data_IF_738964430145
#
_entry.id   IF_738964430145
#
_cell.length_a   1.000
_cell.length_b   1.000
_cell.length_c   1.000
_cell.angle_alpha   90.00
_cell.angle_beta   90.00
_cell.angle_gamma   90.00
#
_symmetry.space_group_name_H-M   'P 1'
#
loop_
_entity.id
_entity.type
_entity.pdbx_description
1 polymer ?
#
# COMPACT_ATOMS: atom_id res chain seq x y z
N UNK A 1 -21.26 10.56 21.66
CA UNK A 1 -20.86 8.72 21.93
C UNK A 1 -20.07 9.39 23.10
N UNK A 2 -20.73 8.00 24.21
CA UNK A 2 -19.70 7.76 25.38
C UNK A 2 -19.09 6.37 25.12
N UNK A 3 -17.88 6.64 25.20
CA UNK A 3 -16.63 5.27 25.40
C UNK A 3 -16.38 4.41 26.49
N UNK A 4 -16.16 3.54 26.47
CA UNK A 4 -15.21 2.65 27.59
C UNK A 4 -14.20 1.89 27.18
N UNK A 5 -13.40 2.02 27.91
CA UNK A 5 -11.96 0.69 27.57
C UNK A 5 -12.29 -0.47 28.30
N UNK A 6 -12.56 -1.81 28.09
CA UNK A 6 -12.80 -2.87 28.87
C UNK A 6 -12.12 -4.11 28.09
N UNK A 7 -11.14 -4.09 28.81
CA UNK A 7 -10.38 -5.78 28.40
C UNK A 7 -9.43 -5.49 26.92
N UNK A 8 -9.18 -3.74 26.93
CA UNK A 8 -8.39 -3.70 25.62
C UNK A 8 -9.09 -3.79 24.55
N UNK A 9 -10.42 -3.82 24.72
CA UNK A 9 -11.93 -3.48 23.66
C UNK A 9 -12.11 -1.87 23.90
N UNK A 10 -12.69 -1.05 23.01
CA UNK A 10 -13.12 0.30 22.91
C UNK A 10 -14.41 -0.05 22.54
N UNK A 11 -15.07 0.10 23.28
CA UNK A 11 -16.61 0.17 23.13
C UNK A 11 -17.48 1.68 22.65
N UNK A 12 -18.00 1.64 21.85
CA UNK A 12 -18.28 3.13 21.83
C UNK A 12 -20.45 2.75 21.41
N UNK A 13 -20.79 3.51 22.09
CA UNK A 13 -21.96 3.83 22.31
C UNK A 13 -22.84 5.10 22.01
N UNK A 14 -23.50 5.54 21.19
CA UNK A 14 -24.56 6.86 21.18
C UNK A 14 -26.03 6.45 20.59
N UNK A 15 -26.99 6.94 21.34
CA UNK A 15 -28.64 7.04 20.99
C UNK A 15 -28.64 7.71 19.63
N UNK A 16 -28.20 8.72 19.19
CA UNK A 16 -27.86 9.60 18.38
C UNK A 16 -26.74 10.11 17.94
N UNK A 17 -26.60 10.24 16.80
CA UNK A 17 -24.96 10.87 16.61
C UNK A 17 -26.15 12.58 15.55
N UNK A 18 -24.69 13.30 16.45
CA UNK A 18 -25.39 14.95 15.85
C UNK A 18 -23.95 15.24 15.28
N UNK A 19 -24.19 15.97 14.27
CA UNK A 19 -22.97 16.84 13.16
C UNK A 19 -22.38 17.89 14.30
N UNK A 20 -21.39 17.73 13.95
CA UNK A 20 -20.21 18.44 14.71
C UNK A 20 -19.12 19.04 14.03
N UNK A 21 -17.95 19.67 14.67
CA UNK A 21 -16.41 20.01 14.16
C UNK A 21 -15.76 19.01 14.59
N UNK A 22 -15.29 18.61 13.56
CA UNK A 22 -13.94 17.40 13.78
C UNK A 22 -11.99 17.67 13.44
N UNK A 23 -11.79 18.31 14.04
CA UNK A 23 -10.24 18.28 13.40
C UNK A 23 -9.66 17.32 13.57
N UNK A 24 -8.47 16.90 12.66
CA UNK A 24 -7.69 15.64 13.17
C UNK A 24 -6.25 16.05 13.52
N UNK A 25 -5.65 16.06 14.43
CA UNK A 25 -4.14 15.97 14.62
C UNK A 25 -3.30 16.02 13.88
N UNK A 26 -3.63 14.84 13.26
CA UNK A 26 -2.78 14.07 12.33
C UNK A 26 -3.18 13.89 10.74
N UNK A 27 -3.26 13.84 9.61
CA UNK A 27 -3.99 13.36 8.67
C UNK A 27 -3.81 11.98 8.80
N UNK A 28 -4.90 11.60 8.93
CA UNK A 28 -5.32 9.70 8.76
C UNK A 28 -6.69 9.67 7.76
N UNK A 29 -6.02 8.58 7.08
CA UNK A 29 -7.32 7.85 5.90
C UNK A 29 -8.38 7.18 6.68
N UNK A 30 -7.96 6.74 7.94
CA UNK A 30 -8.91 5.67 8.66
C UNK A 30 -10.08 6.48 9.16
N UNK A 31 -9.34 7.47 9.98
CA UNK A 31 -10.38 8.60 10.62
C UNK A 31 -11.22 9.22 9.69
N UNK A 32 -10.57 9.55 9.18
CA UNK A 32 -11.47 10.26 7.64
C UNK A 32 -12.42 9.62 7.37
N UNK A 33 -12.28 8.18 6.68
CA UNK A 33 -12.89 7.18 6.12
C UNK A 33 -14.40 7.14 7.48
N UNK A 34 -13.72 6.63 8.19
CA UNK A 34 -14.89 6.17 9.66
C UNK A 34 -16.12 7.52 9.66
N UNK A 35 -15.22 8.59 9.61
CA UNK A 35 -16.34 10.13 10.35
C UNK A 35 -16.78 10.11 9.54
N UNK A 36 -16.98 10.49 7.89
CA UNK A 36 -17.41 10.29 6.76
C UNK A 36 -18.43 9.43 7.01
N UNK A 37 -18.26 8.24 7.09
CA UNK A 37 -19.54 6.53 7.34
C UNK A 37 -20.61 7.29 8.30
N UNK A 38 -19.84 7.42 9.34
CA UNK A 38 -20.46 7.84 10.91
C UNK A 38 -21.74 9.16 10.73
N UNK A 39 -21.03 10.32 9.86
CA UNK A 39 -21.77 11.40 9.45
C UNK A 39 -23.23 11.88 8.48
N UNK A 40 -22.85 11.12 7.50
CA UNK A 40 -24.45 10.53 6.60
C UNK A 40 -25.28 10.76 7.01
N UNK A 41 -25.37 10.25 8.29
CA UNK A 41 -27.10 9.96 9.01
C UNK A 41 -26.56 10.73 9.99
N UNK A 42 -25.83 11.07 10.54
CA UNK A 42 -25.79 12.14 11.75
C UNK A 42 -26.66 13.07 11.56
N UNK A 43 -27.87 13.76 12.73
CA UNK A 43 -28.29 15.21 12.43
C UNK A 43 -27.50 16.55 12.52
N UNK A 44 -28.13 17.31 11.42
CA UNK A 44 -27.26 18.50 10.75
C UNK A 44 -25.81 18.15 10.04
N UNK A 45 -25.14 19.27 10.49
CA UNK A 45 -24.03 19.32 9.76
C UNK A 45 -22.49 19.03 10.33
N UNK A 46 -21.58 18.24 9.63
CA UNK A 46 -20.51 18.22 10.09
C UNK A 46 -19.32 18.36 9.35
N UNK A 47 -18.13 18.69 9.45
CA UNK A 47 -17.22 19.50 9.54
C UNK A 47 -16.28 18.68 9.89
N UNK A 48 -15.46 18.41 8.52
CA UNK A 48 -14.21 17.68 8.95
C UNK A 48 -12.95 18.16 8.17
N UNK A 49 -11.99 18.72 9.20
CA UNK A 49 -10.54 19.37 8.85
C UNK A 49 -9.68 18.76 8.93
N UNK A 50 -8.99 18.77 8.41
CA UNK A 50 -7.27 18.16 8.39
C UNK A 50 -7.36 16.60 7.96
N UNK A 51 -8.91 16.56 6.90
CA UNK A 51 -8.99 14.75 6.28
C UNK A 51 -7.94 14.58 5.43
N UNK A 52 -7.98 13.66 5.05
CA UNK A 52 -7.06 12.90 4.16
C UNK A 52 -8.04 13.30 2.74
N UNK A 53 -6.75 13.24 1.76
CA UNK A 53 -6.92 13.24 0.68
C UNK A 53 -7.55 12.27 -0.68
N UNK A 54 -6.61 11.17 -0.14
CA UNK A 54 -6.23 9.61 -1.06
C UNK A 54 -7.42 9.19 -2.25
N UNK A 55 -7.22 8.67 -3.29
CA UNK A 55 -8.17 8.89 -4.39
C UNK A 55 -9.46 8.15 -3.97
N UNK A 56 -9.02 7.18 -2.57
CA UNK A 56 -10.24 6.16 -2.37
C UNK A 56 -11.32 6.64 -1.09
N UNK A 57 -10.98 7.82 -0.87
CA UNK A 57 -11.77 8.86 -0.12
C UNK A 57 -12.85 9.91 -0.73
N UNK A 58 -11.95 10.15 -1.83
CA UNK A 58 -13.27 10.64 -2.26
C UNK A 58 -14.16 9.93 -3.51
N UNK A 59 -13.25 8.15 -3.68
CA UNK A 59 -14.01 7.64 -4.04
C UNK A 59 -15.38 7.08 -3.32
N UNK A 60 -15.07 7.11 -1.64
CA UNK A 60 -16.16 6.47 -1.00
C UNK A 60 -17.12 7.88 -1.28
N UNK A 61 -16.69 9.13 -0.96
CA UNK A 61 -17.27 10.16 -0.58
C UNK A 61 -18.68 10.02 -1.95
N UNK A 62 -18.18 9.60 -3.50
CA UNK A 62 -18.55 9.93 -4.20
C UNK A 62 -19.92 8.51 -4.18
N UNK A 63 -19.41 7.57 -3.94
CA UNK A 63 -20.41 6.32 -3.54
C UNK A 63 -21.84 6.46 -2.97
N UNK A 64 -21.07 6.97 -1.60
CA UNK A 64 -22.43 7.51 -1.31
C UNK A 64 -23.27 8.67 -1.31
N UNK A 65 -22.39 9.37 -2.41
CA UNK A 65 -23.37 10.64 -2.51
C UNK A 65 -24.34 10.16 -3.69
N UNK A 66 -23.88 9.27 -4.76
CA UNK A 66 -24.61 8.30 -5.50
C UNK A 66 -25.58 7.78 -4.70
N UNK A 67 -25.71 7.38 -3.53
CA UNK A 67 -26.39 6.25 -2.53
C UNK A 67 -27.77 7.72 -1.82
N UNK A 68 -27.28 8.90 -2.47
CA UNK A 68 -28.33 10.44 -1.01
C UNK A 68 -27.55 11.14 -0.38
N UNK A 69 -26.30 10.36 -0.02
CA UNK A 69 -25.82 11.28 0.85
C UNK A 69 -25.28 13.06 0.03
N UNK A 70 -25.12 14.05 1.08
CA UNK A 70 -24.63 15.17 1.08
C UNK A 70 -23.68 15.70 1.34
N UNK A 71 -22.24 14.98 0.71
CA UNK A 71 -20.84 15.38 1.26
C UNK A 71 -20.33 16.19 0.15
N UNK A 72 -19.53 17.19 0.36
CA UNK A 72 -18.96 17.95 -0.19
C UNK A 72 -17.59 17.89 0.40
N UNK A 73 -16.52 18.72 -0.59
CA UNK A 73 -15.03 18.86 -0.41
C UNK A 73 -14.20 17.44 -0.35
N UNK A 74 -14.80 16.07 -0.53
CA UNK A 74 -13.69 15.07 -0.15
C UNK A 74 -12.87 15.37 -1.56
N UNK A 75 -11.12 15.02 -1.14
CA UNK A 75 -10.19 15.32 -1.99
C UNK A 75 -9.44 16.72 -1.37
N UNK A 76 -10.42 17.64 -0.52
CA UNK A 76 -9.73 18.76 -0.03
C UNK A 76 -9.37 18.39 1.38
N UNK A 77 -8.86 19.58 2.21
CA UNK A 77 -8.57 19.54 3.34
C UNK A 77 -9.87 19.96 4.38
N UNK A 78 -10.71 20.21 3.68
CA UNK A 78 -11.80 20.24 4.35
C UNK A 78 -13.12 19.38 3.81
N UNK A 79 -14.41 18.86 4.66
CA UNK A 79 -15.23 17.70 4.18
C UNK A 79 -16.38 18.28 5.16
N UNK A 80 -17.22 18.76 4.50
CA UNK A 80 -18.75 18.99 4.89
C UNK A 80 -19.26 18.10 4.49
N UNK A 81 -20.62 17.41 5.58
CA UNK A 81 -21.38 16.12 5.34
C UNK A 81 -22.97 16.86 6.03
N UNK A 82 -23.91 17.31 5.44
CA UNK A 82 -25.14 17.24 5.69
C UNK A 82 -25.62 15.93 6.04
N UNK A 83 -26.25 15.49 7.04
CA UNK A 83 -26.91 14.08 7.68
C UNK A 83 -27.92 14.15 6.32
N UNK A 84 -28.54 12.90 5.98
CA UNK A 84 -29.53 12.81 5.53
C UNK A 84 -30.51 11.78 6.24
N UNK A 85 -31.78 11.84 6.12
CA UNK A 85 -32.93 10.83 6.94
C UNK A 85 -32.45 9.49 6.20
N UNK A 86 -32.31 9.00 4.79
CA UNK A 86 -32.15 8.00 4.13
C UNK A 86 -30.79 7.76 3.34
N UNK A 87 -30.34 6.55 2.75
CA UNK A 87 -29.71 6.24 1.48
C UNK A 87 -30.47 5.37 1.09
N UNK A 88 -30.64 5.44 -0.67
CA UNK A 88 -30.88 4.24 -1.32
C UNK A 88 -29.77 3.70 -2.02
N UNK A 89 -29.91 2.56 -2.52
CA UNK A 89 -29.20 0.95 -2.76
C UNK A 89 -28.46 2.22 -4.34
N UNK A 90 -27.11 1.89 -4.67
CA UNK A 90 -26.89 2.36 -5.82
C UNK A 90 -26.05 1.10 -6.35
N UNK A 91 -25.73 1.32 -8.31
CA UNK A 91 -24.76 0.57 -8.86
C UNK A 91 -23.34 1.22 -8.75
N UNK A 92 -22.41 0.68 -8.31
CA UNK A 92 -20.60 1.74 -8.10
C UNK A 92 -19.85 0.71 -8.70
N UNK A 93 -19.12 1.61 -9.41
CA UNK A 93 -17.61 0.58 -10.21
C UNK A 93 -16.76 1.41 -9.22
N UNK A 94 -16.07 1.03 -8.28
CA UNK A 94 -14.71 1.29 -7.23
C UNK A 94 -13.57 1.60 -8.20
N UNK A 95 -13.04 2.82 -7.80
CA UNK A 95 -11.66 2.82 -8.35
C UNK A 95 -10.63 1.85 -8.62
N UNK A 96 -10.13 1.83 -9.46
CA UNK A 96 -8.69 1.06 -9.36
C UNK A 96 -7.71 1.25 -8.36
N UNK A 97 -7.46 -0.15 -7.92
CA UNK A 97 -6.27 0.33 -6.91
C UNK A 97 -5.01 0.64 -7.16
N UNK A 98 -4.46 1.61 -6.82
CA UNK A 98 -3.29 2.39 -7.15
C UNK A 98 -2.58 1.72 -6.38
N UNK A 99 -2.11 0.73 -5.13
CA UNK A 99 -1.10 0.36 -4.60
C UNK A 99 -0.84 -0.90 -5.53
N UNK A 100 -1.81 -1.36 -5.88
CA UNK A 100 -1.62 -3.22 -6.64
C UNK A 100 -0.94 -2.86 -8.21
N UNK A 101 -1.43 -1.52 -8.83
CA UNK A 101 -0.98 -0.88 -10.01
C UNK A 101 0.69 -0.48 -9.98
N UNK A 102 0.78 0.12 -8.73
CA UNK A 102 2.04 0.64 -8.40
C UNK A 102 2.75 -0.44 -7.68
N UNK A 103 2.55 -1.68 -7.24
CA UNK A 103 3.13 -2.72 -6.83
C UNK A 103 3.71 -3.71 -8.15
N UNK A 104 2.82 -3.40 -9.15
CA UNK A 104 3.19 -4.64 -10.83
C UNK A 104 4.37 -3.17 -11.59
N UNK A 105 3.98 -2.08 -11.05
CA UNK A 105 4.84 -0.98 -12.08
C UNK A 105 6.29 -1.59 -11.15
N UNK A 106 6.56 -1.56 -9.92
CA UNK A 106 7.79 -1.76 -9.16
C UNK A 106 8.20 -3.83 -9.73
N UNK A 107 7.56 -4.39 -9.91
CA UNK A 107 7.36 -5.71 -10.47
C UNK A 107 8.28 -5.77 -11.74
N UNK A 108 8.08 -4.78 -12.73
CA UNK A 108 8.20 -4.91 -13.69
C UNK A 108 9.94 -3.88 -13.95
N UNK A 109 9.55 -3.21 -13.03
CA UNK A 109 10.97 -2.38 -12.59
C UNK A 109 12.00 -3.80 -12.49
N UNK A 110 11.63 -4.30 -11.19
CA UNK A 110 12.81 -5.46 -10.48
C UNK A 110 13.29 -6.19 -11.26
N UNK A 111 12.16 -6.92 -12.02
CA UNK A 111 12.43 -7.93 -12.84
C UNK A 111 12.98 -7.93 -13.97
N UNK A 112 13.07 -6.34 -14.93
CA UNK A 112 13.41 -5.80 -15.67
C UNK A 112 12.64 -6.22 -16.94
N UNK A 113 11.29 -6.52 -16.45
CA UNK A 113 10.61 -6.40 -17.67
C UNK A 113 9.52 -5.64 -18.29
N UNK A 114 8.80 -6.00 -19.21
CA UNK A 114 7.83 -4.67 -20.41
C UNK A 114 6.64 -4.84 -19.53
N UNK A 115 5.87 -4.58 -19.03
CA UNK A 115 4.33 -4.68 -18.14
C UNK A 115 3.70 -3.67 -19.11
N UNK A 116 2.56 -3.57 -19.27
CA UNK A 116 1.08 -3.14 -19.43
C UNK A 116 0.35 -2.94 -18.47
N UNK A 117 -0.08 -2.28 -17.52
CA UNK A 117 -0.76 -2.26 -16.32
C UNK A 117 -2.04 -1.40 -17.26
N UNK A 118 -3.33 -2.14 -17.40
CA UNK A 118 -4.63 -1.56 -18.15
C UNK A 118 -5.62 -1.09 -16.97
N UNK A 119 -7.06 -0.50 -17.18
CA UNK A 119 -7.43 -0.31 -16.16
C UNK A 119 -7.07 0.46 -14.96
N UNK A 120 -6.24 1.55 -14.76
CA UNK A 120 -5.42 2.48 -13.93
C UNK A 120 -6.33 3.80 -14.20
N UNK A 121 -5.99 4.91 -13.17
CA UNK A 121 -6.19 6.18 -13.04
C UNK A 121 -4.73 6.59 -13.13
N UNK A 122 -3.76 7.18 -14.61
CA UNK A 122 -2.38 7.36 -14.44
C UNK A 122 -2.34 8.53 -13.42
N UNK A 123 -3.00 9.24 -13.21
CA UNK A 123 -2.48 10.71 -12.20
C UNK A 123 -2.12 9.95 -10.70
N UNK A 124 -3.15 9.14 -10.27
CA UNK A 124 -3.14 8.19 -8.92
C UNK A 124 -1.88 7.54 -8.86
N UNK A 125 -1.13 7.54 -9.77
CA UNK A 125 0.31 6.59 -9.77
C UNK A 125 1.34 7.81 -10.33
N UNK A 126 1.18 8.88 -10.21
CA UNK A 126 2.24 10.45 -10.50
C UNK A 126 3.22 9.73 -9.14
N UNK A 127 3.25 10.25 -7.75
CA UNK A 127 4.54 9.88 -7.06
C UNK A 127 5.03 8.94 -7.29
N UNK A 128 4.58 7.50 -8.25
CA UNK A 128 5.44 6.42 -7.81
C UNK A 128 5.88 6.69 -9.15
N UNK A 129 5.35 6.66 -10.21
CA UNK A 129 5.89 7.23 -11.46
C UNK A 129 7.07 8.27 -11.72
N UNK A 130 7.15 9.00 -10.96
CA UNK A 130 8.16 10.14 -10.72
C UNK A 130 9.22 9.74 -10.52
N UNK A 131 9.16 8.51 -9.43
CA UNK A 131 10.11 7.80 -8.14
C UNK A 131 10.71 6.69 -9.35
N UNK A 132 9.94 6.15 -10.34
CA UNK A 132 10.61 4.99 -10.81
C UNK A 132 11.02 5.55 -12.11
N UNK A 133 10.60 6.63 -12.69
CA UNK A 133 11.60 7.51 -14.00
C UNK A 133 12.50 7.81 -13.58
N UNK A 134 12.64 8.66 -12.16
CA UNK A 134 13.97 9.24 -11.43
C UNK A 134 15.09 8.10 -11.08
N UNK A 135 14.81 7.28 -11.23
CA UNK A 135 15.56 5.80 -10.92
C UNK A 135 16.05 5.10 -12.00
N UNK A 136 15.66 5.70 -13.34
CA UNK A 136 16.21 5.21 -14.94
C UNK A 136 14.65 4.19 -15.57
N UNK A 137 13.81 3.73 -14.54
CA UNK A 137 12.69 3.19 -15.61
C UNK A 137 11.85 4.06 -16.26
N UNK A 138 11.87 3.42 -17.87
CA UNK A 138 10.76 3.91 -18.51
C UNK A 138 10.00 3.63 -18.22
N UNK A 139 8.35 4.56 -18.38
CA UNK A 139 7.14 4.79 -18.08
C UNK A 139 6.31 5.84 -18.79
N UNK A 140 5.22 4.85 -19.64
CA UNK A 140 4.52 5.55 -21.31
C UNK A 140 3.02 5.37 -19.96
N UNK A 141 2.34 6.63 -20.30
CA UNK A 141 1.02 7.05 -19.48
C UNK A 141 0.11 6.68 -20.86
N UNK A 142 -0.92 6.64 -20.57
CA UNK A 142 -2.21 6.74 -21.33
C UNK A 142 -3.33 6.84 -20.66
N UNK A 143 -4.46 6.98 -21.15
CA UNK A 143 -5.44 7.15 -20.77
C UNK A 143 -6.00 6.32 -19.45
N UNK A 144 -5.70 5.59 -19.54
CA UNK A 144 -6.27 4.38 -18.81
C UNK A 144 -5.44 2.78 -18.43
N UNK A 145 -3.67 3.43 -18.81
CA UNK A 145 -3.21 2.23 -18.77
C UNK A 145 -1.69 3.24 -18.26
N UNK A 146 -0.82 2.27 -17.72
CA UNK A 146 0.67 2.99 -18.02
C UNK A 146 1.36 1.45 -18.70
N UNK A 147 2.42 1.90 -19.20
CA UNK A 147 3.75 0.78 -19.39
C UNK A 147 4.84 1.03 -18.58
N UNK A 148 5.46 0.22 -18.18
CA UNK A 148 6.46 0.04 -17.68
C UNK A 148 7.68 -0.45 -17.86
N UNK A 149 8.63 -0.28 -18.26
CA UNK A 149 10.05 -1.05 -19.27
C UNK A 149 10.85 -0.77 -18.05
N UNK A 150 11.20 -2.08 -17.94
CA UNK A 150 12.87 -2.16 -16.52
C UNK A 150 13.71 -1.68 -17.76
N UNK A 151 14.78 -0.79 -17.01
CA UNK A 151 16.03 -0.56 -17.95
C UNK A 151 17.22 -1.53 -17.48
N UNK A 152 18.12 -1.31 -18.08
CA UNK A 152 19.71 -2.58 -17.78
C UNK A 152 20.17 -1.80 -16.30
N UNK A 153 20.02 -0.34 -15.74
CA UNK A 153 20.79 -0.03 -15.04
C UNK A 153 19.54 0.88 -14.15
N UNK A 154 19.62 1.13 -13.04
CA UNK A 154 19.09 2.00 -11.96
C UNK A 154 20.03 2.67 -11.07
N UNK A 155 19.75 3.92 -10.60
CA UNK A 155 20.14 4.69 -9.80
C UNK A 155 19.99 5.20 -8.34
N UNK A 156 20.62 5.44 -7.32
CA UNK A 156 20.10 5.12 -6.11
C UNK A 156 19.50 7.06 -5.94
N UNK A 157 17.97 7.14 -5.00
CA UNK A 157 17.00 8.25 -5.19
C UNK A 157 16.99 8.24 -3.55
N UNK A 158 16.06 9.04 -3.16
CA UNK A 158 16.20 9.37 -1.69
C UNK A 158 14.46 9.26 -2.03
N UNK A 159 13.48 9.07 -1.15
CA UNK A 159 12.34 8.71 -1.10
C UNK A 159 11.86 8.73 0.25
N UNK A 160 10.99 9.78 0.15
CA UNK A 160 10.17 10.44 1.57
C UNK A 160 8.52 10.03 1.41
N UNK A 161 7.74 9.50 2.18
CA UNK A 161 6.50 9.00 2.38
C UNK A 161 6.10 10.15 2.63
N UNK A 162 4.68 10.91 2.65
CA UNK A 162 3.73 11.76 2.90
C UNK A 162 2.29 11.36 2.26
N UNK A 163 1.89 11.88 3.03
CA UNK A 163 0.44 12.18 2.77
C UNK A 163 -0.04 12.38 1.35
N UNK A 164 -1.22 11.91 0.49
CA UNK A 164 -1.90 12.27 -0.86
C UNK A 164 -1.67 13.91 -1.00
N UNK A 165 -0.88 14.30 -1.85
CA UNK A 165 -0.67 13.73 -3.15
C UNK A 165 1.19 13.13 -3.03
N UNK A 166 1.45 13.24 -1.66
CA UNK A 166 3.09 12.54 -1.88
C UNK A 166 2.86 10.96 -2.18
N UNK A 167 4.31 10.58 -1.98
CA UNK A 167 4.34 9.22 -2.12
C UNK A 167 4.04 8.32 -0.67
N UNK A 168 3.19 7.23 -1.22
CA UNK A 168 2.23 7.06 0.08
C UNK A 168 3.41 5.78 0.38
N UNK A 169 2.94 5.98 2.19
CA UNK A 169 3.76 4.67 2.61
C UNK A 169 3.77 3.36 2.29
N UNK A 170 2.18 3.15 1.27
CA UNK A 170 1.93 1.74 1.31
C UNK A 170 3.01 1.01 -0.20
N UNK A 171 3.62 1.92 -1.00
CA UNK A 171 4.46 1.58 -1.63
C UNK A 171 6.15 1.72 -1.20
N UNK A 172 5.87 2.28 0.29
CA UNK A 172 7.45 2.51 0.50
C UNK A 172 8.39 1.03 0.75
N UNK A 173 7.92 -0.15 0.97
CA UNK A 173 8.45 -1.13 0.89
C UNK A 173 8.77 -1.91 -0.45
N UNK A 174 7.84 -1.64 -1.41
CA UNK A 174 8.13 -2.29 -2.32
C UNK A 174 8.86 -1.02 -3.28
N UNK A 175 9.43 -0.19 -3.47
CA UNK A 175 10.24 0.89 -3.92
C UNK A 175 11.33 0.68 -3.21
N UNK A 176 11.96 0.22 -2.10
CA UNK A 176 12.95 -0.36 -1.39
C UNK A 176 13.63 -1.77 -2.02
N UNK A 177 12.61 -2.11 -1.90
CA UNK A 177 12.66 -3.66 -2.84
C UNK A 177 13.69 -3.35 -3.82
N UNK A 178 13.37 -3.22 -5.12
CA UNK A 178 13.87 -2.06 -6.14
C UNK A 178 15.27 -1.16 -6.04
N UNK A 179 15.33 -0.72 -4.56
CA UNK A 179 16.15 0.45 -4.79
C UNK A 179 17.21 -0.72 -4.16
N UNK A 180 16.91 -2.37 -3.87
CA UNK A 180 18.45 -2.98 -3.37
C UNK A 180 19.32 -3.50 -4.50
N UNK A 181 19.27 -3.26 -5.86
CA UNK A 181 19.85 -3.07 -6.92
C UNK A 181 20.45 -2.12 -7.45
N UNK A 182 20.10 -0.94 -7.16
CA UNK A 182 20.08 0.73 -7.60
C UNK A 182 21.60 0.65 -7.28
N UNK A 183 22.40 1.11 -8.39
CA UNK A 183 23.71 2.04 -8.06
C UNK A 183 24.16 3.05 -7.15
N UNK A 184 24.78 3.05 -6.03
CA UNK A 184 24.82 3.81 -5.10
C UNK A 184 23.89 3.65 -4.15
N UNK A 185 24.02 4.81 -3.41
CA UNK A 185 22.76 4.77 -1.95
C UNK A 185 21.77 5.44 -2.76
N UNK A 186 20.72 4.94 -1.79
CA UNK A 186 19.67 5.68 -1.64
C UNK A 186 18.92 5.76 -0.19
N UNK A 187 18.01 6.73 -0.25
CA UNK A 187 17.48 6.90 1.05
C UNK A 187 16.06 6.69 1.66
N UNK A 188 15.37 6.04 2.21
CA UNK A 188 14.24 5.80 2.32
C UNK A 188 13.88 6.47 3.92
N UNK A 189 13.01 7.57 3.73
CA UNK A 189 11.92 7.96 5.15
C UNK A 189 10.85 7.88 5.30
N UNK A 190 10.55 6.65 6.07
CA UNK A 190 9.44 6.82 6.93
C UNK A 190 8.59 8.06 7.23
N UNK A 191 7.56 8.74 7.18
CA UNK A 191 6.76 9.52 8.00
C UNK A 191 4.89 9.47 8.13
N UNK A 192 4.73 8.35 7.84
CA UNK A 192 3.45 7.78 8.00
C UNK A 192 3.22 6.95 9.42
N UNK A 193 3.72 5.92 8.58
CA UNK A 193 3.22 4.45 9.67
C UNK A 193 4.65 4.07 10.08
N UNK A 194 4.46 3.89 11.97
CA UNK A 194 5.22 2.94 12.51
C UNK A 194 5.81 2.09 12.16
N UNK A 195 6.79 1.60 12.82
CA UNK A 195 7.81 0.32 12.64
C UNK A 195 7.34 -0.09 11.07
N UNK A 196 7.21 0.43 10.05
CA UNK A 196 7.14 -0.15 8.75
C UNK A 196 8.03 -0.67 7.88
N UNK A 197 9.94 -1.33 8.74
CA UNK A 197 10.49 -0.82 8.51
C UNK A 197 10.86 -3.35 8.68
N UNK A 198 10.07 -3.71 8.76
CA UNK A 198 9.54 -5.00 9.04
C UNK A 198 10.25 -5.79 8.47
N UNK A 199 9.81 -5.54 7.10
CA UNK A 199 10.43 -6.01 5.82
C UNK A 199 12.16 -6.25 5.49
N UNK A 200 12.82 -5.27 6.00
CA UNK A 200 14.18 -5.26 5.97
C UNK A 200 14.70 -6.74 6.22
N UNK A 201 14.81 -7.48 7.20
CA UNK A 201 15.47 -8.29 7.76
C UNK A 201 15.23 -9.44 6.87
N UNK A 202 14.12 -9.64 6.15
CA UNK A 202 13.69 -10.52 5.24
C UNK A 202 14.37 -10.60 4.13
N UNK A 203 14.25 -8.58 3.36
CA UNK A 203 15.53 -8.38 1.97
C UNK A 203 17.08 -8.42 2.57
N UNK A 204 17.58 -8.49 4.23
CA UNK A 204 19.29 -8.75 4.07
C UNK A 204 19.32 -10.72 4.14
N UNK A 205 18.46 -11.22 4.49
CA UNK A 205 18.33 -12.54 3.99
C UNK A 205 18.43 -13.35 2.16
N UNK A 206 17.76 -12.33 1.63
CA UNK A 206 18.31 -12.30 -0.03
C UNK A 206 19.71 -11.85 -0.06
N UNK A 207 20.34 -10.72 1.21
CA UNK A 207 21.69 -10.60 0.37
C UNK A 207 21.52 -9.06 0.34
N UNK A 208 19.95 -7.91 0.39
CA UNK A 208 20.20 -6.79 0.73
C UNK A 208 20.98 -5.82 1.41
N UNK A 209 21.57 -5.21 0.92
CA UNK A 209 22.53 -4.25 2.27
C UNK A 209 21.62 -2.82 2.54
N UNK A 210 20.90 -2.86 3.44
CA UNK A 210 19.90 -1.83 3.92
C UNK A 210 20.88 -2.05 5.39
N UNK A 211 20.51 -0.64 5.57
CA UNK A 211 21.04 0.09 6.82
C UNK A 211 19.95 1.11 8.41
N UNK A 212 18.65 0.55 8.84
CA UNK A 212 17.74 1.37 9.57
C UNK A 212 17.98 1.84 11.08
N UNK A 213 17.80 3.00 10.62
CA UNK A 213 17.87 4.38 12.07
C UNK A 213 16.54 4.87 11.88
N UNK A 214 15.72 4.41 13.32
CA UNK A 214 14.49 5.23 13.84
C UNK A 214 13.22 4.92 12.59
N UNK A 215 13.67 6.84 11.98
CA UNK A 215 12.67 6.29 10.72
C UNK A 215 13.17 6.75 9.39
N UNK A 216 14.80 6.15 9.39
CA UNK A 216 15.17 6.14 7.87
C UNK A 216 16.32 4.95 7.39
N UNK A 217 15.87 4.64 6.25
CA UNK A 217 16.28 3.33 5.58
C UNK A 217 17.65 3.69 4.92
N UNK A 218 18.48 3.47 4.96
CA UNK A 218 19.93 3.66 4.01
C UNK A 218 19.84 2.80 3.48
N UNK A 219 19.73 2.55 1.91
CA UNK A 219 19.79 0.89 0.84
C UNK A 219 21.24 1.09 0.37
N UNK A 220 22.41 0.34 0.36
CA UNK A 220 23.27 0.29 -0.74
C UNK A 220 23.19 -0.59 -1.94
N UNK A 221 23.03 -0.66 -2.87
CA UNK A 221 22.92 -1.33 -3.83
C UNK A 221 23.76 -2.25 -4.83
N UNK A 222 23.20 -3.36 -4.12
CA UNK A 222 24.18 -4.44 -4.22
C UNK A 222 23.94 -4.98 -5.86
N UNK A 223 24.51 -5.76 -6.71
CA UNK A 223 24.52 -6.54 -8.01
C UNK A 223 23.44 -7.44 -8.15
N UNK A 224 22.97 -8.21 -7.60
CA UNK A 224 21.29 -9.06 -7.13
C UNK A 224 21.48 -9.91 -5.95
N UNK A 225 20.05 -9.72 -5.88
CA UNK A 225 19.37 -10.53 -4.70
C UNK A 225 19.21 -11.91 -4.58
N UNK A 226 19.70 -12.71 -3.96
CA UNK A 226 19.78 -14.08 -3.59
C UNK A 226 18.39 -14.52 -3.33
N UNK A 227 17.74 -15.38 -3.65
CA UNK A 227 16.67 -16.34 -3.11
C UNK A 227 16.93 -17.07 -2.42
N UNK A 228 15.99 -16.87 -1.29
CA UNK A 228 16.29 -17.32 0.26
C UNK A 228 14.75 -17.97 1.04
N UNK A 229 14.70 -18.44 1.76
CA UNK A 229 13.09 -18.46 2.50
C UNK A 229 13.12 -17.51 3.25
N UNK A 230 11.49 -16.70 3.09
CA UNK A 230 11.60 -15.35 3.75
C UNK A 230 10.02 -15.84 4.46
N UNK A 231 9.96 -14.72 5.18
CA UNK A 231 8.48 -14.34 5.68
C UNK A 231 7.86 -13.10 5.37
N UNK A 232 6.12 -13.44 4.85
CA UNK A 232 5.72 -11.92 4.77
C UNK A 232 5.25 -11.76 6.25
N UNK A 233 5.80 -10.58 6.90
CA UNK A 233 5.36 -9.95 8.19
C UNK A 233 3.73 -8.74 8.27
N UNK A 234 3.63 -8.68 6.91
CA UNK A 234 2.64 -7.98 7.11
C UNK A 234 2.31 -8.05 5.33
N UNK A 235 0.90 -7.40 4.54
CA UNK A 235 0.54 -7.37 3.47
C UNK A 235 1.40 -6.53 2.42
N UNK A 236 2.34 -5.46 2.85
CA UNK A 236 3.29 -4.32 2.15
C UNK A 236 4.65 -5.32 1.92
N UNK A 237 4.81 -5.84 3.04
CA UNK A 237 5.78 -6.46 3.25
C UNK A 237 5.95 -7.85 2.42
N UNK A 238 4.94 -8.51 2.31
CA UNK A 238 4.55 -9.87 1.61
C UNK A 238 5.38 -8.97 0.32
N UNK A 239 4.33 -7.93 -0.22
CA UNK A 239 4.10 -7.55 -1.83
C UNK A 239 5.93 -7.13 -2.19
N UNK A 240 6.80 -6.33 -1.28
CA UNK A 240 7.86 -6.42 -1.15
C UNK A 240 9.05 -7.55 -1.50
N UNK A 241 8.42 -8.61 -1.02
CA UNK A 241 9.53 -9.58 -1.02
C UNK A 241 9.21 -10.70 -2.72
N UNK A 242 7.81 -10.20 -3.03
CA UNK A 242 7.78 -11.04 -4.35
C UNK A 242 8.41 -10.09 -5.38
N UNK A 243 8.26 -8.54 -4.99
CA UNK A 243 9.11 -7.72 -5.99
C UNK A 243 10.70 -8.20 -5.65
N UNK A 244 10.66 -8.40 -4.63
CA UNK A 244 12.29 -9.13 -4.83
C UNK A 244 12.68 -10.20 -5.41
N UNK A 245 11.70 -11.38 -5.09
CA UNK A 245 12.12 -12.42 -5.99
C UNK A 245 12.16 -12.41 -6.66
N UNK A 246 11.47 -11.62 -7.56
CA UNK A 246 11.53 -11.75 -9.13
C UNK A 246 12.68 -11.08 -10.03
N UNK A 247 13.11 -10.18 -9.11
CA UNK A 247 14.45 -10.05 -9.52
C UNK A 247 15.91 -10.65 -9.02
N UNK A 248 15.47 -11.59 -8.19
CA UNK A 248 16.43 -12.52 -7.46
C UNK A 248 17.53 -13.44 -8.36
N UNK A 249 18.38 -13.97 -8.11
CA UNK A 249 18.66 -15.48 -8.25
C UNK A 249 18.33 -16.03 -7.78
N UNK A 250 18.10 -17.51 -8.23
CA UNK A 250 17.60 -18.81 -7.43
C UNK A 250 16.21 -18.75 -7.23
N UNK A 251 15.43 -19.28 -6.47
CA UNK A 251 14.28 -19.79 -5.31
C UNK A 251 14.19 -19.02 -4.34
N UNK A 252 13.27 -18.55 -4.20
CA UNK A 252 12.63 -17.59 -2.95
C UNK A 252 11.46 -17.89 -2.62
N UNK A 253 11.22 -18.98 -1.40
CA UNK A 253 10.29 -19.18 -0.51
C UNK A 253 9.60 -18.43 0.12
N UNK A 254 8.85 -17.80 -0.02
CA UNK A 254 7.73 -17.01 0.70
C UNK A 254 6.64 -17.26 1.80
N UNK A 255 6.94 -17.47 3.26
CA UNK A 255 6.02 -18.21 3.91
C UNK A 255 4.82 -16.96 4.71
N UNK A 256 3.66 -17.19 5.44
CA UNK A 256 2.68 -16.37 6.02
C UNK A 256 2.05 -15.70 4.28
N UNK A 257 2.19 -16.26 3.45
CA UNK A 257 1.60 -15.29 2.26
C UNK A 257 -0.60 -15.21 2.28
N UNK A 258 -0.74 -15.10 2.95
CA UNK A 258 -2.46 -14.81 3.54
C UNK A 258 -1.97 -13.26 4.06
N UNK A 259 -0.79 -13.09 4.62
CA UNK A 259 -0.95 -11.04 4.33
C UNK A 259 -1.16 -10.74 3.12
N UNK A 260 -0.07 -11.64 2.06
CA UNK A 260 -0.55 -10.80 0.70
C UNK A 260 -1.99 -10.93 0.05
N UNK A 261 -2.73 -12.02 0.32
CA UNK A 261 -4.11 -12.77 -0.12
C UNK A 261 -4.81 -12.07 0.31
N UNK A 262 -4.99 -11.05 1.64
CA UNK A 262 -6.20 -10.17 1.89
C UNK A 262 -6.16 -8.95 1.12
N UNK A 263 -5.07 -8.56 0.10
CA UNK A 263 -5.23 -6.94 -0.49
C UNK A 263 -4.78 -7.41 -1.93
N UNK A 264 -4.37 -8.75 -2.34
CA UNK A 264 -3.82 -8.86 -3.88
C UNK A 264 -4.94 -9.98 -4.31
N UNK A 265 -5.65 -9.64 -5.44
CA UNK A 265 -6.29 -10.71 -5.55
C UNK A 265 -5.65 -11.49 -6.32
N UNK A 266 -5.37 -12.99 -6.67
CA UNK A 266 -4.66 -14.39 -7.72
C UNK A 266 -3.59 -13.07 -8.04
N UNK A 267 -2.90 -12.91 -6.91
CA UNK A 267 -0.98 -11.95 -7.50
C UNK A 267 -0.12 -13.32 -8.49
N UNK A 268 -0.60 -14.50 -7.32
CA UNK A 268 0.33 -16.15 -8.24
C UNK A 268 -0.37 -15.95 -9.90
N UNK A 269 -1.43 -16.04 -9.63
CA UNK A 269 -1.96 -16.42 -10.94
C UNK A 269 -1.83 -15.20 -12.61
N UNK A 270 -1.78 -14.07 -11.85
CA UNK A 270 -1.61 -12.49 -12.68
C UNK A 270 -0.13 -12.76 -13.29
N UNK A 271 0.74 -13.40 -12.23
CA UNK A 271 2.45 -13.48 -12.61
C UNK A 271 2.70 -14.22 -13.13
N UNK A 272 1.52 -15.32 -13.47
CA UNK A 272 2.20 -16.51 -14.04
C UNK A 272 1.87 -16.03 -15.52
N UNK A 273 0.35 -15.51 -15.72
CA UNK A 273 0.06 -15.10 -16.80
C UNK A 273 1.06 -14.03 -17.40
N UNK A 274 2.04 -13.50 -16.71
CA UNK A 274 3.39 -12.34 -16.95
C UNK A 274 4.26 -13.57 -17.59
N UNK A 275 4.34 -14.60 -17.26
CA UNK A 275 5.83 -15.24 -17.46
C UNK A 275 6.62 -15.70 -16.51
N UNK A 276 6.00 -14.79 -15.44
CA UNK A 276 6.95 -15.67 -13.83
C UNK A 276 6.74 -17.15 -13.71
N UNK A 277 8.44 -17.63 -13.17
CA UNK A 277 8.36 -18.62 -12.33
C UNK A 277 7.63 -18.92 -11.11
N UNK A 278 6.82 -18.62 -10.93
CA UNK A 278 5.84 -18.92 -9.44
C UNK A 278 4.19 -19.87 -9.03
N UNK A 279 4.39 -20.31 -8.20
CA UNK A 279 3.87 -21.28 -7.79
C UNK A 279 3.32 -21.11 -6.10
N UNK A 280 2.05 -21.32 -5.49
CA UNK A 280 1.51 -21.85 -4.66
C UNK A 280 1.80 -22.60 -3.99
N UNK A 281 2.09 -23.03 -3.18
CA UNK A 281 2.51 -24.47 -2.75
C UNK A 281 1.76 -24.62 -1.45
N UNK A 282 0.95 -25.60 -1.00
CA UNK A 282 0.18 -25.46 0.25
C UNK A 282 0.84 -26.81 0.94
N UNK A 283 1.68 -25.85 2.15
CA UNK A 283 1.93 -26.88 3.00
C UNK A 283 1.27 -27.76 3.80
N UNK A 284 1.08 -29.01 3.94
CA UNK A 284 0.78 -29.21 4.96
C UNK A 284 0.98 -28.73 6.59
N UNK A 285 -0.29 -28.75 7.66
CA UNK A 285 0.04 -28.07 8.28
C UNK A 285 1.36 -28.43 9.91
N UNK A 286 2.33 -27.52 9.90
CA UNK A 286 3.17 -28.36 10.19
C UNK A 286 3.06 -28.86 11.87
N UNK A 287 4.34 -29.87 11.95
CA UNK A 287 4.07 -30.63 13.39
C UNK A 287 4.49 -30.00 14.10
N UNK A 288 3.65 -30.33 15.65
CA UNK A 288 4.37 -29.33 16.92
C UNK A 288 5.92 -29.06 16.90
N UNK A 289 6.62 -29.92 16.30
CA UNK A 289 8.08 -29.76 16.60
C UNK A 289 8.28 -28.77 15.35
N UNK A 290 8.17 -29.18 14.13
CA UNK A 290 8.30 -28.01 13.10
C UNK A 290 7.79 -26.63 13.85
N UNK A 291 6.42 -26.23 14.47
CA UNK A 291 6.05 -25.17 14.85
C UNK A 291 7.25 -24.51 16.12
N UNK A 292 8.12 -25.26 16.89
CA UNK A 292 9.09 -25.19 17.51
C UNK A 292 10.19 -24.76 16.99
N UNK A 293 10.63 -25.29 15.78
CA UNK A 293 11.99 -24.89 15.44
C UNK A 293 11.78 -23.63 14.73
N UNK A 294 10.70 -23.41 14.12
CA UNK A 294 10.07 -22.26 13.19
C UNK A 294 10.14 -20.54 14.38
N UNK A 295 10.35 -21.14 15.63
CA UNK A 295 10.10 -20.26 16.44
C UNK A 295 11.58 -19.99 17.11
N UNK A 296 12.38 -20.72 16.96
CA UNK A 296 13.41 -21.03 17.31
C UNK A 296 14.85 -20.06 16.20
N UNK A 297 14.07 -20.08 14.97
CA UNK A 297 15.06 -19.40 14.06
C UNK A 297 14.21 -17.28 13.98
#
# INVERSE_FOLDING_TARGET
>A
AEYEIDGGMVNLRADKLVGTQIFFDKNTVGATINAIMASVKADGLTIIENAAKEPHVVDLANCLNSMGADILGAGTDVIKIRGVKYLHGTTYSVIPDQIEAGTFMAIAAAARSNILIRNVIPKHLEPITQKLVKIGVQVEQFDDAVRVIGGPEYFGTSIKTNPHPGFPTDMQPQMAAVLTCAKGASMVTESIFDNRFRYVDELRRMGANISVEGRVAVIEGVERLKGAPVKATDLRAGAALIVAALGAEGVTEIYDIHHVERGYENMEVKLRSLGADIQKVDEPDPTAEEKLLRKAL
#
